data_IF_435898359379
#
_entry.id   IF_435898359379
#
_cell.length_a   1.000
_cell.length_b   1.000
_cell.length_c   1.000
_cell.angle_alpha   90.00
_cell.angle_beta   90.00
_cell.angle_gamma   90.00
#
_symmetry.space_group_name_H-M   'P 1'
#
loop_
_entity.id
_entity.type
_entity.pdbx_description
1 polymer ?
#
# COMPACT_ATOMS: atom_id res chain seq x y z
N UNK A 1 2.65 -41.91 -9.16
CA UNK A 1 3.35 -40.31 -9.40
C UNK A 1 2.20 -39.24 -8.75
N UNK A 2 0.90 -39.22 -9.32
CA UNK A 2 -0.13 -38.46 -8.86
C UNK A 2 -0.15 -37.48 -7.70
N UNK A 3 0.65 -38.00 -6.41
CA UNK A 3 0.59 -37.55 -5.04
C UNK A 3 1.29 -36.87 -5.09
N UNK A 4 2.50 -36.62 -5.65
CA UNK A 4 3.88 -35.48 -5.40
C UNK A 4 3.40 -34.32 -6.20
N UNK A 5 2.77 -34.39 -7.12
CA UNK A 5 2.48 -33.41 -8.49
C UNK A 5 1.65 -32.31 -7.43
N UNK A 6 0.38 -33.05 -6.83
CA UNK A 6 -0.36 -32.49 -6.19
C UNK A 6 -0.17 -32.09 -5.00
N UNK A 7 0.92 -32.53 -4.00
CA UNK A 7 1.64 -32.31 -2.83
C UNK A 7 2.52 -30.95 -3.55
N UNK A 8 3.47 -30.89 -4.68
CA UNK A 8 3.90 -29.31 -4.99
C UNK A 8 3.30 -28.59 -5.57
N UNK A 9 2.23 -28.48 -6.12
CA UNK A 9 1.19 -27.40 -6.46
C UNK A 9 0.44 -26.85 -5.16
N UNK A 10 0.27 -27.39 -3.69
CA UNK A 10 -0.42 -26.69 -2.81
C UNK A 10 0.70 -26.25 -2.03
N UNK A 11 2.15 -26.30 -2.10
CA UNK A 11 3.07 -25.65 -1.53
C UNK A 11 3.31 -24.24 -2.28
N UNK A 12 3.39 -23.80 -3.80
CA UNK A 12 3.29 -22.98 -4.39
C UNK A 12 2.47 -21.95 -4.27
N UNK A 13 1.13 -22.63 -3.76
CA UNK A 13 0.11 -21.69 -3.18
C UNK A 13 -0.29 -21.10 -1.83
N UNK A 14 0.65 -22.09 -1.25
CA UNK A 14 0.78 -21.63 0.42
C UNK A 14 1.82 -20.26 0.55
N UNK A 15 3.16 -20.24 -0.69
CA UNK A 15 3.95 -19.19 -0.72
C UNK A 15 3.46 -17.84 -1.09
N UNK A 16 2.33 -18.02 -2.25
CA UNK A 16 1.69 -16.83 -2.12
C UNK A 16 0.60 -16.09 -1.72
N UNK A 17 0.39 -16.48 -0.72
CA UNK A 17 -0.54 -16.31 0.35
C UNK A 17 0.09 -15.66 1.53
N UNK A 18 1.56 -15.79 2.06
CA UNK A 18 2.46 -15.21 3.24
C UNK A 18 2.77 -14.01 2.51
N UNK A 19 2.86 -13.83 1.33
CA UNK A 19 3.66 -12.15 1.50
C UNK A 19 2.25 -11.53 1.44
N UNK A 20 0.59 -11.28 1.00
CA UNK A 20 -0.01 -10.60 0.81
C UNK A 20 -0.55 -10.59 2.77
N UNK A 21 -0.55 -11.43 3.66
CA UNK A 21 -1.19 -11.12 5.03
C UNK A 21 0.69 -10.20 5.65
N UNK A 22 1.86 -10.46 5.23
CA UNK A 22 3.26 -9.57 5.70
C UNK A 22 2.39 -7.68 5.29
N UNK A 23 1.99 -7.57 3.76
CA UNK A 23 1.63 -5.64 3.88
C UNK A 23 1.03 -5.87 5.30
N UNK A 24 0.05 -6.12 5.24
CA UNK A 24 -1.54 -5.49 6.01
C UNK A 24 -1.15 -5.83 7.41
N UNK A 25 0.10 -6.34 7.99
CA UNK A 25 1.09 -6.36 9.33
C UNK A 25 1.91 -4.92 9.50
N UNK A 26 2.59 -4.67 8.03
CA UNK A 26 3.13 -3.75 8.54
C UNK A 26 2.86 -1.97 8.84
N UNK A 27 1.18 -1.55 8.23
CA UNK A 27 0.75 -0.33 8.63
C UNK A 27 0.77 -0.70 9.98
N UNK A 28 1.36 0.60 10.78
CA UNK A 28 0.92 0.96 12.08
C UNK A 28 -0.23 1.82 12.25
N UNK A 29 -1.36 0.85 13.41
CA UNK A 29 -2.25 1.12 13.46
C UNK A 29 -2.41 2.46 14.63
N UNK A 30 -1.80 3.40 13.79
CA UNK A 30 -2.40 5.23 13.91
C UNK A 30 -3.58 5.87 13.91
N UNK A 31 -4.32 6.70 14.86
CA UNK A 31 -5.46 7.29 15.06
C UNK A 31 -5.15 8.23 13.36
N UNK A 32 -6.93 7.97 12.64
CA UNK A 32 -6.92 8.81 11.21
C UNK A 32 -5.81 9.75 10.95
N UNK A 33 -6.73 10.64 12.49
CA UNK A 33 -5.91 11.86 12.31
C UNK A 33 -4.32 12.67 12.73
N UNK A 34 -3.57 11.13 12.88
CA UNK A 34 -2.04 10.91 12.93
C UNK A 34 -1.48 10.61 11.97
N UNK A 35 -2.11 9.49 11.09
CA UNK A 35 -1.56 9.08 10.20
C UNK A 35 -1.79 9.92 8.74
N UNK A 36 -2.09 10.73 9.11
CA UNK A 36 -2.67 11.83 8.16
C UNK A 36 -1.83 12.83 8.23
N UNK A 37 -1.81 13.39 9.72
CA UNK A 37 -0.84 14.54 10.07
C UNK A 37 0.76 14.60 9.74
N UNK A 38 1.07 12.69 9.74
CA UNK A 38 2.57 12.05 9.08
C UNK A 38 2.37 12.23 8.00
N UNK A 39 1.38 11.96 6.98
CA UNK A 39 1.15 12.40 5.54
C UNK A 39 1.81 13.31 4.95
N UNK A 40 1.00 14.36 5.64
CA UNK A 40 0.85 16.00 5.07
C UNK A 40 2.67 16.86 5.77
N UNK A 41 3.00 16.03 6.75
CA UNK A 41 4.23 16.61 7.26
C UNK A 41 5.32 16.20 6.55
N UNK A 42 5.27 14.80 5.71
CA UNK A 42 6.12 14.11 5.13
C UNK A 42 6.25 14.79 3.77
N UNK A 43 5.15 15.93 2.82
CA UNK A 43 4.69 16.31 1.92
C UNK A 43 6.05 17.76 1.44
N UNK A 44 6.95 17.97 2.73
CA UNK A 44 8.00 18.60 3.09
C UNK A 44 9.53 18.36 2.25
N UNK A 45 9.24 17.16 2.80
CA UNK A 45 10.33 15.73 1.94
C UNK A 45 10.29 15.37 0.90
N UNK A 46 9.14 15.68 -0.09
CA UNK A 46 8.97 14.27 -1.07
C UNK A 46 8.96 13.01 -0.42
N UNK A 47 8.01 13.25 0.29
CA UNK A 47 7.47 11.84 1.40
C UNK A 47 9.01 11.17 1.38
N UNK A 48 9.75 11.29 1.46
CA UNK A 48 11.47 10.35 1.27
C UNK A 48 11.02 9.33 2.71
N UNK A 49 10.92 9.80 3.77
CA UNK A 49 10.86 9.27 4.73
C UNK A 49 9.77 8.47 5.12
N UNK A 50 8.71 8.42 4.35
CA UNK A 50 7.71 7.24 4.27
C UNK A 50 7.49 6.55 3.46
N UNK A 51 8.69 6.52 2.34
CA UNK A 51 9.11 5.50 1.31
C UNK A 51 9.20 4.26 1.82
N UNK A 52 8.16 3.17 1.75
CA UNK A 52 8.23 1.82 1.53
C UNK A 52 9.28 1.09 -0.30
N UNK A 53 8.60 -0.48 0.16
CA UNK A 53 9.38 -1.02 -0.97
C UNK A 53 8.80 -0.54 -2.54
N UNK A 54 9.61 -0.50 -3.50
CA UNK A 54 8.73 -0.23 -4.75
C UNK A 54 8.25 -1.02 -5.23
N UNK A 55 6.79 -0.54 -6.17
CA UNK A 55 6.04 -1.55 -6.83
C UNK A 55 6.13 -1.61 -7.84
N UNK A 56 5.44 -1.91 -9.08
CA UNK A 56 5.47 -1.85 -10.54
C UNK A 56 5.14 -0.41 -10.71
N UNK A 57 6.28 -0.34 -11.45
CA UNK A 57 6.27 1.56 -11.96
C UNK A 57 5.56 1.37 -13.25
N UNK A 58 4.78 2.70 -13.32
CA UNK A 58 4.05 3.08 -14.48
C UNK A 58 4.73 4.11 -15.59
N UNK A 59 4.15 4.10 -17.02
CA UNK A 59 5.18 5.00 -17.81
C UNK A 59 6.11 5.50 -17.30
N UNK A 60 5.79 6.77 -17.01
CA UNK A 60 6.43 8.36 -16.60
C UNK A 60 7.08 8.53 -14.76
N UNK A 61 6.28 6.94 -14.69
CA UNK A 61 6.57 7.56 -12.96
C UNK A 61 6.74 5.78 -11.76
N UNK A 62 8.10 5.94 -11.01
CA UNK A 62 8.06 5.10 -9.95
C UNK A 62 7.14 5.14 -9.04
N UNK A 63 6.64 3.73 -8.74
CA UNK A 63 5.28 3.27 -7.27
C UNK A 63 6.40 3.19 -6.02
N UNK A 64 5.64 3.54 -5.27
CA UNK A 64 5.96 3.01 -4.04
C UNK A 64 5.29 2.83 -3.05
N UNK A 65 5.41 1.72 -2.25
CA UNK A 65 3.99 1.58 -0.73
C UNK A 65 4.64 2.43 -0.05
N UNK A 66 3.46 3.08 0.38
CA UNK A 66 3.78 3.95 1.49
C UNK A 66 3.86 3.09 3.03
N UNK A 67 5.22 3.46 4.36
CA UNK A 67 5.15 2.74 5.33
C UNK A 67 4.38 3.29 6.37
N UNK A 68 3.34 4.26 5.88
CA UNK A 68 2.68 4.82 6.42
C UNK A 68 1.10 4.67 5.74
N UNK A 69 -0.30 3.62 7.00
CA UNK A 69 -1.01 3.40 6.08
C UNK A 69 -2.28 5.06 6.62
N UNK A 70 -3.14 4.87 5.83
CA UNK A 70 -4.42 5.53 6.44
C UNK A 70 -5.54 4.48 7.12
N UNK A 71 -6.04 4.24 8.61
CA UNK A 71 -6.61 3.27 9.03
C UNK A 71 -8.27 3.54 7.67
N UNK A 72 -8.86 2.53 6.96
CA UNK A 72 -9.69 1.96 6.18
C UNK A 72 -9.19 2.22 5.06
N UNK A 73 -8.24 2.57 4.75
CA UNK A 73 -7.36 2.78 2.89
C UNK A 73 -6.99 1.20 2.95
N UNK A 74 -7.58 0.94 1.32
CA UNK A 74 -7.41 -0.40 0.91
C UNK A 74 -5.96 -0.72 0.18
N UNK A 75 -4.77 0.40 -0.31
CA UNK A 75 -3.20 0.86 -0.01
C UNK A 75 -3.25 2.30 -0.10
N UNK A 76 -1.93 2.36 0.10
CA UNK A 76 -1.53 3.60 0.51
C UNK A 76 -0.20 3.62 -0.48
N UNK A 77 0.24 5.02 -1.22
CA UNK A 77 1.62 4.29 -2.36
C UNK A 77 1.87 5.61 -2.88
N UNK A 78 2.91 6.46 -2.71
CA UNK A 78 3.86 7.50 -2.98
C UNK A 78 3.75 6.74 -5.04
N UNK A 79 4.25 8.62 -5.70
CA UNK A 79 4.51 8.27 -6.98
C UNK A 79 5.91 9.42 -6.75
N UNK A 80 6.76 8.51 -7.80
CA UNK A 80 7.53 9.84 -8.38
C UNK A 80 7.93 9.90 -9.51
N UNK A 81 7.79 11.63 -9.88
CA UNK A 81 7.71 12.22 -11.65
C UNK A 81 9.29 11.86 -11.39
N UNK A 82 9.45 10.67 -12.74
CA UNK A 82 10.97 11.16 -13.18
C UNK A 82 11.70 12.08 -14.24
N UNK A 83 10.58 12.90 -14.20
CA UNK A 83 11.02 13.93 -15.60
C UNK A 83 12.27 14.41 -15.09
N UNK A 84 13.03 15.33 -16.36
CA UNK A 84 14.36 15.82 -16.54
C UNK A 84 14.25 17.70 -15.49
N UNK A 85 12.70 17.76 -15.47
CA UNK A 85 12.07 18.93 -15.24
C UNK A 85 11.30 18.71 -13.88
N UNK A 86 11.02 17.78 -13.35
CA UNK A 86 10.05 17.11 -12.46
C UNK A 86 10.59 16.49 -11.51
N UNK A 87 10.72 16.30 -10.37
CA UNK A 87 11.36 15.29 -9.34
C UNK A 87 10.29 15.28 -8.25
N UNK A 88 9.08 16.09 -8.12
CA UNK A 88 8.48 15.76 -7.46
C UNK A 88 7.45 14.62 -6.62
N UNK A 89 7.01 14.59 -5.88
CA UNK A 89 5.91 13.39 -5.34
C UNK A 89 4.86 13.86 -5.05
N UNK A 90 3.74 12.53 -5.50
CA UNK A 90 2.66 12.43 -4.90
C UNK A 90 2.12 11.58 -4.11
N UNK A 91 1.41 11.28 -3.02
CA UNK A 91 0.65 11.01 -1.85
C UNK A 91 -0.42 10.38 -1.86
N UNK A 92 -0.85 9.04 -2.34
CA UNK A 92 -2.40 8.55 -2.21
C UNK A 92 -2.89 6.91 -1.32
N UNK A 93 -4.21 7.11 -1.28
CA UNK A 93 -4.46 6.45 -0.54
C UNK A 93 -5.98 6.22 -1.36
N UNK A 94 -6.17 4.83 -1.55
CA UNK A 94 -7.13 4.41 -2.39
C UNK A 94 -8.24 3.40 -1.02
N UNK A 95 -9.53 4.72 -1.06
CA UNK A 95 -10.54 4.33 0.36
C UNK A 95 -11.32 3.49 -0.02
N UNK A 96 -12.42 3.02 0.38
CA UNK A 96 -13.43 2.16 0.17
C UNK A 96 -14.33 3.22 -0.81
N UNK A 97 -14.82 2.56 -2.12
CA UNK A 97 -15.81 2.99 -2.85
C UNK A 97 -16.98 2.02 -2.95
N UNK A 98 -17.89 2.50 -2.53
CA UNK A 98 -19.79 1.78 -2.45
C UNK A 98 -20.27 2.53 -1.90
N UNK A 99 -21.88 2.34 -2.57
CA UNK A 99 -22.72 2.69 -1.77
C UNK A 99 -23.61 2.26 -0.51
N UNK A 100 -23.12 1.44 -0.57
CA UNK A 100 -23.52 0.53 1.39
C UNK A 100 -22.82 1.34 2.54
N UNK A 101 -23.49 2.27 3.06
CA UNK A 101 -23.30 3.22 4.33
C UNK A 101 -22.23 1.65 5.64
N UNK A 102 -23.24 0.90 5.54
CA UNK A 102 -22.87 -0.29 6.51
C UNK A 102 -21.58 -1.17 6.52
N UNK A 103 -20.97 -0.96 5.00
CA UNK A 103 -19.43 -1.80 4.84
C UNK A 103 -19.02 -1.26 5.15
N UNK A 104 -19.16 0.35 4.59
CA UNK A 104 -18.05 1.41 4.39
C UNK A 104 -17.94 1.35 6.04
N UNK A 105 -18.58 2.04 6.90
CA UNK A 105 -18.25 2.08 8.71
C UNK A 105 -17.81 0.59 8.98
N UNK A 106 -17.36 -0.22 8.31
CA UNK A 106 -16.49 -1.58 8.94
C UNK A 106 -15.23 -1.04 8.06
N UNK A 107 -15.06 -0.57 7.11
CA UNK A 107 -13.70 -0.10 6.87
C UNK A 107 -13.02 0.99 7.53
N UNK A 108 -13.67 1.74 8.12
CA UNK A 108 -13.10 3.07 9.00
C UNK A 108 -13.25 3.00 10.35
N UNK A 109 -13.27 1.88 10.68
CA UNK A 109 -13.82 1.63 12.42
C UNK A 109 -12.70 0.97 12.57
#
# INVERSE_FOLDING_TARGET
>A
MIKKVTSALALILAFQLAEAQLLNKLMPSGSFSDSLTIVLESYQQNYLGIQGTALQPDEDRQIFASTVGLPGASSCVIFRFNSKQDTTAGWQATLYEGDDFKEASKAYK
#
